data_IF_069269295169
#
_entry.id   IF_069269295169
#
_cell.length_a   1.000
_cell.length_b   1.000
_cell.length_c   1.000
_cell.angle_alpha   90.00
_cell.angle_beta   90.00
_cell.angle_gamma   90.00
#
_symmetry.space_group_name_H-M   'P 1'
#
loop_
_entity.id
_entity.type
_entity.pdbx_description
1 polymer ?
#
# COMPACT_ATOMS: atom_id res chain seq x y z
N UNK A 1 -83.01 18.13 1.83
CA UNK A 1 -83.46 17.45 0.58
C UNK A 1 -82.28 17.32 -0.60
N UNK A 2 -82.36 16.17 -1.22
CA UNK A 2 -81.62 15.39 -2.46
C UNK A 2 -81.93 16.33 -3.34
N UNK A 3 -80.94 16.16 -4.45
CA UNK A 3 -80.56 16.19 -5.73
C UNK A 3 -79.43 15.59 -5.85
N UNK A 4 -78.81 14.90 -6.68
CA UNK A 4 -78.43 14.13 -7.96
C UNK A 4 -77.34 14.29 -8.69
N UNK A 5 -76.92 13.39 -8.86
CA UNK A 5 -75.13 13.14 -9.26
C UNK A 5 -75.16 13.07 -11.05
N UNK A 6 -74.02 13.22 -11.67
CA UNK A 6 -73.73 12.50 -12.78
C UNK A 6 -72.89 13.67 -13.96
N UNK A 7 -71.53 13.72 -14.50
CA UNK A 7 -70.94 12.33 -14.78
C UNK A 7 -69.94 13.60 -16.40
N UNK A 8 -68.27 13.51 -16.04
CA UNK A 8 -67.82 12.41 -16.37
C UNK A 8 -66.84 13.50 -17.19
N UNK A 9 -65.34 12.28 -17.36
CA UNK A 9 -64.19 12.70 -18.03
C UNK A 9 -63.20 13.39 -16.92
N UNK A 10 -62.33 12.58 -16.04
CA UNK A 10 -61.00 11.63 -16.73
C UNK A 10 -59.76 12.46 -17.68
N UNK A 11 -59.01 12.95 -16.50
CA UNK A 11 -57.76 13.01 -17.46
C UNK A 11 -56.67 12.56 -16.39
N UNK A 12 -56.15 11.50 -16.61
CA UNK A 12 -54.65 10.94 -16.00
C UNK A 12 -53.49 11.83 -16.69
N UNK A 13 -52.83 12.03 -15.36
CA UNK A 13 -51.50 13.12 -15.43
C UNK A 13 -50.90 12.46 -13.34
N UNK A 14 -50.46 11.38 -13.91
CA UNK A 14 -49.19 11.12 -12.51
C UNK A 14 -47.54 11.93 -13.51
N UNK A 15 -47.44 12.62 -12.27
CA UNK A 15 -46.08 14.00 -12.34
C UNK A 15 -45.49 13.04 -11.23
N UNK A 16 -45.08 12.46 -11.29
CA UNK A 16 -43.88 12.02 -9.86
C UNK A 16 -42.86 13.67 -9.63
N UNK A 17 -42.92 13.36 -8.29
CA UNK A 17 -41.75 14.71 -7.77
C UNK A 17 -40.60 14.76 -7.45
N UNK A 18 -39.96 15.20 -9.15
CA UNK A 18 -38.47 15.33 -9.60
C UNK A 18 -37.73 14.91 -7.83
N UNK A 19 -37.16 14.18 -8.16
CA UNK A 19 -36.13 14.34 -7.01
C UNK A 19 -34.69 14.88 -7.16
N UNK A 20 -34.72 16.41 -6.61
CA UNK A 20 -33.45 16.53 -6.84
C UNK A 20 -32.18 16.26 -6.42
N UNK A 21 -31.96 15.72 -7.12
CA UNK A 21 -30.57 15.28 -7.23
C UNK A 21 -29.41 16.72 -6.63
N UNK A 22 -28.56 16.13 -5.30
CA UNK A 22 -28.18 17.50 -4.92
C UNK A 22 -27.01 17.57 -6.08
N UNK A 23 -27.06 18.62 -6.28
CA UNK A 23 -25.44 18.78 -7.58
C UNK A 23 -24.57 19.18 -6.71
N UNK A 24 -23.75 18.01 -6.18
CA UNK A 24 -22.18 18.02 -5.33
C UNK A 24 -21.41 19.03 -6.16
N UNK A 25 -21.68 20.18 -5.72
CA UNK A 25 -20.20 21.56 -6.52
C UNK A 25 -18.81 20.68 -6.75
N UNK A 26 -18.66 20.98 -7.98
CA UNK A 26 -17.52 20.68 -8.64
C UNK A 26 -16.19 20.68 -7.74
N UNK A 27 -15.83 19.41 -7.16
CA UNK A 27 -14.96 19.04 -6.23
C UNK A 27 -13.67 19.24 -7.06
N UNK A 28 -13.04 20.24 -5.78
CA UNK A 28 -11.68 20.22 -5.96
C UNK A 28 -11.37 19.51 -6.31
N UNK A 29 -11.02 18.41 -7.08
CA UNK A 29 -10.55 17.18 -7.74
C UNK A 29 -8.86 17.72 -8.04
N UNK A 30 -8.36 17.68 -6.85
CA UNK A 30 -6.43 17.99 -6.88
C UNK A 30 -6.17 16.51 -7.73
N UNK A 31 -5.57 16.20 -8.64
CA UNK A 31 -5.00 15.48 -9.33
C UNK A 31 -3.43 15.48 -9.29
N UNK A 32 -3.98 14.76 -7.81
CA UNK A 32 -2.44 14.21 -7.08
C UNK A 32 -1.73 13.18 -8.33
N UNK A 33 -0.47 13.88 -8.54
CA UNK A 33 0.11 12.84 -9.60
C UNK A 33 0.01 11.41 -9.15
N UNK A 34 -0.24 10.33 -9.95
CA UNK A 34 -0.32 8.58 -9.43
C UNK A 34 1.29 8.15 -9.08
N UNK A 35 2.15 9.19 -8.93
CA UNK A 35 3.47 8.55 -8.86
C UNK A 35 3.65 8.65 -7.36
N UNK A 36 2.83 8.00 -6.29
CA UNK A 36 2.90 7.51 -5.54
C UNK A 36 4.07 6.16 -5.07
N UNK A 37 5.11 6.61 -5.18
CA UNK A 37 6.36 5.23 -4.33
C UNK A 37 5.66 4.07 -5.06
N UNK A 38 6.77 3.57 -6.59
CA UNK A 38 6.23 2.78 -7.37
C UNK A 38 7.42 1.98 -6.30
N UNK A 39 7.15 0.44 -6.45
CA UNK A 39 8.45 -0.23 -6.35
C UNK A 39 8.85 -0.88 -7.35
N UNK A 40 9.27 -0.61 -8.29
CA UNK A 40 9.67 -1.26 -9.54
C UNK A 40 11.07 -2.32 -9.42
N UNK A 41 11.44 -3.50 -9.89
CA UNK A 41 12.22 -4.25 -10.22
C UNK A 41 13.28 -4.07 -11.52
N UNK A 42 13.84 -3.84 -10.81
CA UNK A 42 15.00 -3.14 -12.34
C UNK A 42 15.36 -3.98 -13.38
N UNK A 43 15.37 -4.32 -14.91
CA UNK A 43 15.48 -5.63 -15.86
C UNK A 43 16.72 -5.68 -15.29
N UNK A 44 17.50 -5.48 -15.45
CA UNK A 44 18.99 -5.81 -14.44
C UNK A 44 19.40 -6.26 -13.43
N UNK A 45 19.08 -6.93 -12.41
CA UNK A 45 19.54 -6.44 -10.93
C UNK A 45 20.65 -6.81 -10.83
N UNK A 46 21.45 -6.51 -9.86
CA UNK A 46 22.56 -6.26 -9.38
C UNK A 46 22.74 -7.49 -8.83
N UNK A 47 24.02 -8.62 -9.93
CA UNK A 47 24.54 -9.85 -9.16
C UNK A 47 25.23 -9.86 -7.25
N UNK A 48 24.60 -10.37 -6.49
CA UNK A 48 25.31 -10.11 -5.58
C UNK A 48 25.72 -11.68 -4.44
N UNK A 49 26.99 -11.60 -3.99
CA UNK A 49 27.54 -13.42 -3.66
C UNK A 49 26.09 -13.30 -2.47
N UNK A 50 26.31 -14.66 -1.76
CA UNK A 50 25.96 -14.78 -0.50
C UNK A 50 26.68 -14.40 0.50
N UNK A 51 28.21 -14.62 0.38
CA UNK A 51 28.81 -13.30 1.36
C UNK A 51 28.77 -12.34 1.23
N UNK A 52 28.65 -11.57 0.37
CA UNK A 52 28.56 -10.26 0.82
C UNK A 52 26.94 -9.68 1.16
N UNK A 53 26.13 -10.63 1.12
CA UNK A 53 24.35 -10.65 1.26
C UNK A 53 24.49 -10.51 2.77
N UNK A 54 25.35 -11.92 3.51
CA UNK A 54 25.14 -12.32 4.96
C UNK A 54 25.62 -10.88 5.49
N UNK A 55 26.22 -9.99 5.58
CA UNK A 55 26.01 -8.79 6.27
C UNK A 55 25.56 -8.02 6.59
N UNK A 56 24.02 -8.15 5.83
CA UNK A 56 22.50 -7.39 5.65
C UNK A 56 21.53 -8.80 6.34
N UNK A 57 22.33 -9.64 6.57
CA UNK A 57 21.50 -10.75 7.35
C UNK A 57 20.72 -10.45 8.76
N UNK A 58 19.75 -10.21 9.45
CA UNK A 58 19.52 -9.75 10.62
C UNK A 58 18.24 -9.38 10.90
N UNK A 59 18.15 -8.81 11.70
CA UNK A 59 16.40 -8.51 12.08
C UNK A 59 16.92 -6.84 12.29
N UNK A 60 15.84 -6.41 11.71
CA UNK A 60 15.88 -4.79 11.90
C UNK A 60 14.77 -3.95 13.00
N UNK A 61 14.50 -3.29 13.84
CA UNK A 61 13.52 -2.75 13.69
C UNK A 61 12.84 -1.65 12.44
N UNK A 62 11.63 -1.70 12.63
CA UNK A 62 10.71 -0.31 12.09
C UNK A 62 10.30 0.75 12.82
N UNK A 63 10.17 1.89 12.59
CA UNK A 63 9.91 2.87 13.14
C UNK A 63 8.54 2.55 13.20
N UNK A 64 7.76 1.90 12.44
CA UNK A 64 5.97 1.44 12.78
C UNK A 64 6.15 0.77 13.76
N UNK A 65 6.72 0.12 14.76
CA UNK A 65 6.91 -1.34 15.45
C UNK A 65 7.04 -2.15 15.22
N UNK A 66 6.97 -2.54 13.61
CA UNK A 66 7.22 -3.82 13.29
C UNK A 66 8.76 -4.04 12.91
N UNK A 67 8.78 -5.45 12.52
CA UNK A 67 10.37 -5.47 12.55
C UNK A 67 10.81 -5.98 11.06
N UNK A 68 12.04 -5.55 10.31
CA UNK A 68 11.92 -6.21 8.95
C UNK A 68 13.51 -7.35 9.21
N UNK A 69 12.79 -9.05 8.98
CA UNK A 69 14.00 -10.22 9.21
C UNK A 69 14.40 -9.91 7.54
N UNK A 70 15.71 -9.88 7.47
CA UNK A 70 16.23 -10.49 5.85
C UNK A 70 17.65 -11.51 6.12
N UNK A 71 16.99 -12.65 5.41
CA UNK A 71 17.43 -13.68 5.42
C UNK A 71 17.87 -14.80 4.83
N UNK A 72 18.87 -15.27 4.32
CA UNK A 72 19.07 -16.55 3.62
C UNK A 72 18.82 -17.84 3.22
N UNK A 73 18.28 -18.57 2.44
CA UNK A 73 17.84 -19.90 2.44
C UNK A 73 18.63 -20.36 0.74
N UNK A 74 19.84 -21.34 0.99
CA UNK A 74 20.04 -21.68 -0.31
C UNK A 74 21.05 -20.37 -0.65
N UNK A 75 20.88 -20.26 -1.87
CA UNK A 75 21.79 -19.21 -3.39
C UNK A 75 20.04 -18.01 -3.09
N UNK A 76 18.90 -18.16 -2.39
CA UNK A 76 17.87 -17.45 -2.42
C UNK A 76 18.22 -16.52 -1.15
N UNK A 77 17.95 -15.26 -1.18
CA UNK A 77 17.41 -14.05 -0.54
C UNK A 77 16.08 -13.77 -0.12
N UNK A 78 15.89 -13.37 1.34
CA UNK A 78 14.38 -13.30 1.65
C UNK A 78 14.16 -12.21 2.62
N UNK A 79 12.99 -11.37 2.40
CA UNK A 79 12.49 -10.30 3.22
C UNK A 79 10.87 -11.06 4.03
N UNK A 80 11.04 -10.14 5.09
CA UNK A 80 10.11 -10.57 5.98
C UNK A 80 9.50 -9.54 6.73
N UNK A 81 8.56 -8.80 6.74
CA UNK A 81 7.76 -8.04 7.83
C UNK A 81 6.74 -8.72 8.94
N UNK A 82 7.57 -8.19 9.77
CA UNK A 82 6.55 -8.82 10.98
C UNK A 82 6.30 -10.64 10.93
N UNK A 83 5.07 -11.52 10.92
CA UNK A 83 4.18 -12.17 10.45
C UNK A 83 4.35 -12.18 9.29
N UNK A 84 4.25 -11.37 8.10
CA UNK A 84 3.75 -11.67 6.97
C UNK A 84 4.49 -12.68 6.21
N UNK A 85 4.05 -12.86 4.47
CA UNK A 85 4.88 -13.91 3.98
C UNK A 85 6.13 -13.10 3.73
N UNK A 86 7.19 -14.18 3.10
CA UNK A 86 8.37 -14.24 3.01
C UNK A 86 8.27 -13.74 1.29
N UNK A 87 9.18 -12.84 1.09
CA UNK A 87 8.96 -11.87 -0.25
C UNK A 87 10.34 -12.43 -0.48
N UNK A 88 10.52 -13.20 -1.66
CA UNK A 88 12.01 -13.19 -2.62
C UNK A 88 12.72 -12.09 -2.94
N UNK A 89 13.80 -11.41 -2.66
CA UNK A 89 14.65 -10.70 -2.87
C UNK A 89 16.01 -10.48 -3.64
N UNK A 90 15.40 -9.48 -4.52
CA UNK A 90 17.33 -9.23 -5.36
C UNK A 90 17.72 -7.74 -4.94
N UNK A 91 19.03 -8.00 -5.07
CA UNK A 91 20.03 -6.68 -4.95
C UNK A 91 19.95 -5.48 -6.11
N UNK A 92 19.59 -4.23 -5.69
CA UNK A 92 19.49 -3.13 -6.65
C UNK A 92 20.74 -2.50 -6.61
N UNK A 93 21.41 -2.44 -5.47
CA UNK A 93 22.43 -1.88 -4.97
C UNK A 93 23.65 -2.65 -4.34
N UNK A 94 24.60 -2.27 -4.03
CA UNK A 94 25.34 -2.56 -2.62
C UNK A 94 24.83 -3.00 -1.62
N UNK A 95 23.66 -2.05 -0.85
CA UNK A 95 23.03 -2.01 0.20
C UNK A 95 21.69 -1.55 -0.07
N UNK A 96 21.16 -1.99 -1.46
CA UNK A 96 19.76 -1.86 -1.36
C UNK A 96 19.08 -3.11 -2.13
N UNK A 97 17.55 -3.09 -1.77
CA UNK A 97 17.06 -4.80 -1.87
C UNK A 97 15.62 -3.90 -2.79
N UNK A 98 15.31 -5.10 -3.72
CA UNK A 98 13.65 -5.45 -4.47
C UNK A 98 13.13 -6.63 -3.91
N UNK A 99 11.66 -6.75 -3.10
CA UNK A 99 11.15 -7.85 -3.86
C UNK A 99 10.56 -7.91 -5.02
N UNK A 100 11.00 -9.32 -5.39
CA UNK A 100 10.76 -9.65 -6.97
C UNK A 100 9.26 -9.43 -7.59
N UNK A 101 8.44 -10.00 -6.23
CA UNK A 101 6.40 -9.62 -6.26
C UNK A 101 6.49 -8.16 -6.01
N UNK A 102 7.25 -6.98 -5.96
CA UNK A 102 7.10 -6.10 -5.64
C UNK A 102 6.59 -5.22 -4.58
N UNK A 103 6.39 -6.36 -3.71
CA UNK A 103 5.71 -5.69 -2.49
C UNK A 103 6.48 -4.96 -1.26
N UNK A 104 7.79 -5.26 -1.24
CA UNK A 104 9.07 -3.85 -0.78
C UNK A 104 10.19 -3.90 -1.17
N UNK A 105 10.54 -2.82 -0.90
CA UNK A 105 12.18 -2.56 -1.28
C UNK A 105 12.76 -1.93 -0.27
N UNK A 106 14.00 -2.66 0.02
CA UNK A 106 14.60 -1.67 1.38
C UNK A 106 16.11 -1.10 0.83
N UNK A 107 16.80 -0.03 1.69
CA UNK A 107 18.01 0.11 1.52
C UNK A 107 18.18 0.27 3.19
N UNK A 108 19.85 -0.33 3.18
CA UNK A 108 20.20 -0.15 4.65
C UNK A 108 21.60 0.08 4.89
N UNK A 109 21.64 1.70 5.79
CA UNK A 109 23.31 1.41 5.60
C UNK A 109 24.37 0.90 7.13
N UNK A 110 25.09 0.53 7.09
CA UNK A 110 25.53 0.24 8.09
C UNK A 110 27.04 1.24 8.08
N UNK A 111 26.93 2.12 9.07
CA UNK A 111 27.77 3.27 9.90
C UNK A 111 29.08 2.93 10.30
N UNK A 112 29.83 3.57 10.22
CA UNK A 112 31.43 3.58 10.83
C UNK A 112 31.42 3.46 12.48
N UNK A 113 30.49 4.11 13.12
CA UNK A 113 29.94 3.53 14.10
C UNK A 113 29.47 2.28 14.77
N UNK A 114 29.20 1.29 14.29
CA UNK A 114 28.06 0.90 14.12
C UNK A 114 26.35 0.58 14.40
N UNK A 115 26.14 1.77 13.98
CA UNK A 115 24.70 1.78 14.25
C UNK A 115 24.36 1.63 12.38
N UNK A 116 23.21 1.27 12.56
CA UNK A 116 22.28 1.05 11.38
C UNK A 116 21.29 1.92 11.32
N UNK A 117 21.18 2.39 9.81
CA UNK A 117 19.99 3.27 9.58
C UNK A 117 19.58 3.05 8.00
N UNK A 118 18.09 3.55 7.35
CA UNK A 118 17.88 3.41 6.24
C UNK A 118 16.10 3.42 6.26
N UNK A 119 15.74 2.57 5.01
CA UNK A 119 14.64 2.87 4.46
C UNK A 119 13.86 1.58 4.18
N UNK A 120 12.74 1.33 4.34
CA UNK A 120 11.70 0.36 3.91
C UNK A 120 10.52 0.87 2.86
N UNK A 121 10.11 0.78 1.84
CA UNK A 121 9.10 1.30 0.97
C UNK A 121 7.97 0.01 1.24
N UNK A 122 7.54 -0.15 1.58
CA UNK A 122 6.15 -1.48 1.23
C UNK A 122 4.94 -1.05 1.00
N UNK A 123 4.31 -2.16 0.37
CA UNK A 123 3.12 -2.12 -0.23
C UNK A 123 2.13 -2.48 1.25
N UNK A 124 1.50 -1.76 1.79
CA UNK A 124 0.52 -1.97 2.77
C UNK A 124 -0.80 -2.36 2.01
N UNK A 125 -1.62 -4.12 2.56
CA UNK A 125 -2.40 -4.75 1.90
C UNK A 125 -3.72 -3.37 2.20
N UNK A 126 -4.52 -4.23 1.74
CA UNK A 126 -5.81 -3.60 2.30
C UNK A 126 -6.87 -3.58 3.70
N UNK A 127 -6.96 -2.78 4.78
CA UNK A 127 -7.00 -3.79 5.94
C UNK A 127 -8.56 -3.17 6.29
N UNK A 128 -9.52 -4.50 6.76
CA UNK A 128 -10.93 -4.22 7.28
C UNK A 128 -10.71 -3.36 8.68
N UNK A 129 -10.85 -2.09 9.03
CA UNK A 129 -10.92 -1.63 10.39
C UNK A 129 -12.41 -1.72 10.86
N UNK A 130 -12.03 -2.04 12.68
CA UNK A 130 -13.07 -1.97 13.37
C UNK A 130 -14.74 -1.46 13.45
N UNK A 131 -14.40 -0.10 12.69
CA UNK A 131 -15.82 0.48 12.61
C UNK A 131 -16.34 0.27 11.31
N UNK A 132 -16.01 -0.77 10.74
CA UNK A 132 -16.39 -1.53 8.72
C UNK A 132 -15.99 -1.12 7.75
N UNK A 133 -15.02 -0.14 8.27
CA UNK A 133 -14.56 0.86 6.47
C UNK A 133 -13.24 -0.35 6.31
N UNK A 134 -12.92 0.24 4.88
CA UNK A 134 -12.24 -0.58 4.60
C UNK A 134 -10.71 0.48 4.30
N UNK A 135 -9.74 -0.02 4.42
CA UNK A 135 -8.64 1.34 4.65
C UNK A 135 -8.10 0.32 2.70
N UNK A 136 -7.96 0.98 1.58
CA UNK A 136 -7.58 0.63 0.61
C UNK A 136 -5.74 0.39 0.89
N UNK A 137 -5.32 -0.87 -0.23
CA UNK A 137 -3.94 -0.76 -0.14
C UNK A 137 -3.33 0.70 -0.70
N UNK A 138 -2.11 0.79 0.48
CA UNK A 138 -1.12 1.72 -0.11
C UNK A 138 0.29 1.53 -0.08
N UNK A 139 0.93 2.29 -0.50
CA UNK A 139 2.60 2.45 -0.36
C UNK A 139 3.07 3.28 0.87
N UNK A 140 3.68 2.61 1.54
CA UNK A 140 4.07 3.55 2.55
C UNK A 140 5.50 3.36 2.82
N UNK A 141 6.47 4.49 3.46
CA UNK A 141 7.76 4.38 3.76
C UNK A 141 8.07 4.76 5.33
N UNK A 142 8.59 3.42 5.94
CA UNK A 142 9.16 3.08 6.93
C UNK A 142 10.89 3.40 7.27
N UNK A 143 11.06 3.90 8.14
CA UNK A 143 12.27 3.74 8.84
C UNK A 143 12.73 2.81 9.33
N UNK A 144 14.18 1.80 9.13
CA UNK A 144 14.74 0.92 10.10
C UNK A 144 15.10 2.44 11.56
N UNK A 145 15.07 1.63 12.57
CA UNK A 145 15.25 2.35 13.84
C UNK A 145 16.44 2.45 14.25
N UNK A 146 17.40 3.35 14.25
CA UNK A 146 18.63 2.98 14.30
C UNK A 146 19.24 2.36 16.29
N UNK A 147 19.91 1.45 16.12
CA UNK A 147 20.07 0.79 17.45
C UNK A 147 21.73 1.02 17.89
#
# INVERSE_FOLDING_TARGET
>A
MKTIILGTLLCLAAASTAAIAQTLPPEHTVTVPGNALRIDVPEHPRYMMRQDFKKFVGTYDLSNGDTLELRLAGAEKYARIGKQEEHRIVATDRNAFVALDRQLKVRINHNDDGSVDGELVMVVPSQKVSSGGIVPSHVQNVGLASR
#
